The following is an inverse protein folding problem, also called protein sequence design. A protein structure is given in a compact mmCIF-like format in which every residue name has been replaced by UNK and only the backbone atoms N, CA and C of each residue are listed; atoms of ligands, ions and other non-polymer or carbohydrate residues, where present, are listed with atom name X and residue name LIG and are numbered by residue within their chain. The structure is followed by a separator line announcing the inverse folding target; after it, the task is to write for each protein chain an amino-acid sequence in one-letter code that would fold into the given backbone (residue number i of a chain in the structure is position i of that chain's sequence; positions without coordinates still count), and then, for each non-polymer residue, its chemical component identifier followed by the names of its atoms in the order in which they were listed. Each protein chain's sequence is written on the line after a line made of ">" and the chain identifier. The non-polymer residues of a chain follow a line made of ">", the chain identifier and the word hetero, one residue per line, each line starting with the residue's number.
data_IF_179632453399
#
_entry.id   IF_179632453399
#
_cell.length_a   1.000
_cell.length_b   1.000
_cell.length_c   1.000
_cell.angle_alpha   90.00
_cell.angle_beta   90.00
_cell.angle_gamma   90.00
#
_symmetry.space_group_name_H-M   'P 1'
#
loop_
_entity.id
_entity.type
_entity.pdbx_description
1 polymer ?
#
# COMPACT_ATOMS: atom_id res chain seq x y z
N UNK A 1 18.57 2.49 28.13
CA UNK A 1 17.10 2.31 27.83
C UNK A 1 17.23 2.97 26.63
N UNK A 2 16.89 2.49 25.43
CA UNK A 2 16.57 3.17 24.07
C UNK A 2 15.41 2.73 23.38
N UNK A 3 14.31 3.35 23.57
CA UNK A 3 13.48 2.33 22.15
C UNK A 3 13.85 2.85 21.14
N UNK A 4 13.95 1.65 20.03
CA UNK A 4 14.23 1.90 18.86
C UNK A 4 13.04 2.70 18.35
N UNK A 5 13.44 3.84 17.79
CA UNK A 5 12.63 4.63 16.69
C UNK A 5 12.25 4.00 15.42
N UNK A 6 10.79 3.84 15.45
CA UNK A 6 10.66 3.31 13.82
C UNK A 6 10.61 4.08 12.27
N UNK A 7 11.34 4.99 12.79
CA UNK A 7 11.89 5.67 11.60
C UNK A 7 12.77 5.64 10.26
N UNK A 8 13.09 4.73 9.79
CA UNK A 8 13.41 4.10 8.92
C UNK A 8 13.08 3.01 8.07
N UNK A 9 11.60 3.17 8.09
CA UNK A 9 10.67 2.79 6.60
C UNK A 9 10.60 4.27 5.64
N UNK A 10 11.31 3.71 4.30
CA UNK A 10 11.34 5.10 3.71
C UNK A 10 9.50 5.55 3.05
N UNK A 11 8.46 5.54 4.04
CA UNK A 11 7.51 5.72 4.23
C UNK A 11 7.60 6.76 5.22
N UNK A 12 7.40 8.43 5.34
CA UNK A 12 7.65 9.04 6.24
C UNK A 12 6.91 8.53 7.66
N UNK A 13 7.49 8.29 8.83
CA UNK A 13 6.71 7.92 10.09
C UNK A 13 5.22 8.45 10.26
N UNK A 14 4.40 6.89 9.69
CA UNK A 14 2.74 7.22 9.55
C UNK A 14 2.48 6.53 8.70
N UNK A 15 3.26 6.86 7.20
CA UNK A 15 2.41 5.94 6.52
C UNK A 15 3.06 4.85 5.69
N UNK A 16 2.10 4.36 4.39
CA UNK A 16 2.64 2.69 4.07
C UNK A 16 1.94 2.79 2.73
N UNK A 17 3.06 2.36 1.89
CA UNK A 17 2.67 2.39 0.50
C UNK A 17 2.25 0.51 0.35
N UNK A 18 0.99 0.54 -0.31
CA UNK A 18 1.05 -1.10 -0.60
C UNK A 18 0.84 -0.77 -1.80
N UNK A 19 1.14 -2.34 -2.70
CA UNK A 19 1.44 -2.70 -4.17
C UNK A 19 0.05 -3.73 -4.20
N UNK A 20 -0.36 -3.33 -5.56
CA UNK A 20 -1.56 -4.20 -5.90
C UNK A 20 -1.26 -4.62 -7.26
N UNK A 21 -1.10 -6.05 -7.64
CA UNK A 21 -1.39 -6.27 -8.58
C UNK A 21 -2.29 -6.40 -9.97
N UNK A 22 -2.77 -5.06 -9.84
CA UNK A 22 -3.84 -4.59 -10.53
C UNK A 22 -3.57 -3.22 -11.54
N UNK A 23 -3.83 -3.18 -12.45
CA UNK A 23 -3.24 -1.68 -13.54
C UNK A 23 -4.23 -1.29 -14.74
N UNK A 24 -3.57 -0.92 -15.06
CA UNK A 24 -4.51 0.22 -16.48
C UNK A 24 -4.98 -0.74 -17.25
N UNK A 25 -3.65 -1.97 -17.44
CA UNK A 25 -4.75 -2.90 -17.95
C UNK A 25 -5.84 -3.58 -17.88
N UNK A 26 -6.04 -3.49 -16.81
CA UNK A 26 -7.44 -4.14 -16.40
C UNK A 26 -8.19 -3.27 -16.68
N UNK A 27 -8.10 -2.09 -17.23
CA UNK A 27 -9.36 -0.32 -17.11
C UNK A 27 -9.12 0.23 -15.90
N UNK A 28 -8.42 0.16 -14.71
CA UNK A 28 -8.95 0.51 -13.31
C UNK A 28 -7.78 1.99 -13.55
N UNK A 29 -9.44 2.96 -12.94
CA UNK A 29 -8.54 3.97 -12.63
C UNK A 29 -8.38 4.88 -11.57
N UNK A 30 -7.25 5.66 -11.31
CA UNK A 30 -7.01 6.38 -9.72
C UNK A 30 -8.02 6.37 -8.97
N UNK A 31 -9.22 7.48 -9.24
CA UNK A 31 -10.18 7.57 -8.58
C UNK A 31 -11.60 6.53 -7.94
N UNK A 32 -10.98 5.06 -8.91
CA UNK A 32 -11.57 3.72 -8.67
C UNK A 32 -10.90 3.56 -7.39
N UNK A 33 -9.81 3.72 -7.72
CA UNK A 33 -8.65 2.66 -6.63
C UNK A 33 -8.73 3.09 -5.11
N UNK A 34 -8.77 4.88 -5.11
CA UNK A 34 -9.16 5.91 -3.98
C UNK A 34 -10.46 5.08 -3.51
N UNK A 35 -11.65 4.99 -4.01
CA UNK A 35 -13.24 4.71 -3.72
C UNK A 35 -13.02 3.17 -3.53
N UNK A 36 -12.30 2.52 -4.18
CA UNK A 36 -11.83 0.85 -3.51
C UNK A 36 -11.49 0.87 -2.13
N UNK A 37 -10.19 1.87 -1.93
CA UNK A 37 -9.43 1.24 -0.78
C UNK A 37 -10.65 1.86 0.67
N UNK A 38 -10.78 3.32 0.28
CA UNK A 38 -12.11 4.00 1.22
C UNK A 38 -13.51 3.18 1.38
N UNK A 39 -13.72 2.48 1.15
CA UNK A 39 -14.47 1.28 0.93
C UNK A 39 -14.44 0.42 1.78
N UNK A 40 -13.16 -0.42 1.07
CA UNK A 40 -12.86 -1.66 2.32
C UNK A 40 -12.25 -1.05 3.09
N UNK A 41 -11.46 -0.21 3.62
CA UNK A 41 -10.42 -0.29 4.69
C UNK A 41 -11.50 1.08 5.41
N UNK A 42 -12.37 1.56 5.20
CA UNK A 42 -12.87 2.89 5.92
C UNK A 42 -12.39 3.72 5.89
N UNK A 43 -11.17 3.96 5.21
CA UNK A 43 -10.51 5.53 5.01
C UNK A 43 -11.19 6.36 4.19
N UNK A 44 -10.62 7.76 4.60
CA UNK A 44 -10.95 8.89 3.85
C UNK A 44 -9.60 9.35 2.61
N UNK A 45 -10.39 9.83 1.31
CA UNK A 45 -9.56 10.25 0.59
C UNK A 45 -8.51 11.04 0.74
N UNK A 46 -8.73 12.04 1.67
CA UNK A 46 -7.85 12.74 2.51
C UNK A 46 -6.59 12.01 2.88
N UNK A 47 -6.59 10.72 3.67
CA UNK A 47 -6.18 9.88 4.29
C UNK A 47 -5.09 9.25 3.24
N UNK A 48 -4.87 9.43 1.89
CA UNK A 48 -4.34 8.65 0.95
C UNK A 48 -3.72 10.05 0.18
N UNK A 49 -2.70 9.88 0.43
CA UNK A 49 -1.44 10.62 -0.14
C UNK A 49 -1.41 10.78 -1.64
N UNK A 50 -1.93 10.03 -2.38
CA UNK A 50 -1.83 9.62 -3.87
C UNK A 50 -1.65 8.27 -4.21
N UNK A 51 -2.62 7.63 -5.71
CA UNK A 51 -2.34 6.47 -6.14
C UNK A 51 -1.34 6.83 -7.22
N UNK A 52 -0.52 5.45 -7.72
CA UNK A 52 0.46 5.70 -9.18
C UNK A 52 -0.28 4.40 -9.35
N UNK A 53 -0.74 4.59 -10.99
CA UNK A 53 -1.18 3.71 -11.60
C UNK A 53 0.00 2.74 -12.37
N UNK A 54 -0.11 1.63 -12.70
CA UNK A 54 1.02 1.48 -13.92
C UNK A 54 0.04 0.46 -14.76
N UNK A 55 0.84 -0.05 -15.94
CA UNK A 55 0.06 -0.92 -17.12
C UNK A 55 -0.26 -2.05 -15.91
N UNK A 56 0.63 -3.27 -15.48
CA UNK A 56 0.04 -3.86 -14.53
C UNK A 56 0.00 -3.81 -13.34
N UNK A 57 0.17 -3.13 -12.79
CA UNK A 57 0.08 -3.13 -11.00
C UNK A 57 -0.17 -1.20 -10.74
N UNK A 58 -0.43 -1.54 -9.27
CA UNK A 58 -0.93 0.08 -8.84
C UNK A 58 -0.06 0.05 -7.35
N UNK A 59 0.28 1.39 -7.41
CA UNK A 59 1.02 1.79 -6.21
C UNK A 59 -0.07 2.92 -5.09
N UNK A 60 -0.28 2.50 -3.96
CA UNK A 60 -1.31 3.74 -3.24
C UNK A 60 -0.44 3.88 -1.85
N UNK A 61 -0.79 5.12 -1.17
CA UNK A 61 -0.04 5.26 -0.53
C UNK A 61 -0.95 5.85 0.96
N UNK A 62 -1.50 5.08 2.02
CA UNK A 62 -2.20 4.87 2.76
C UNK A 62 -1.58 5.33 3.99
N UNK A 63 -2.19 5.88 5.30
CA UNK A 63 -1.73 5.88 6.91
C UNK A 63 -1.34 4.29 6.88
N UNK A 64 -0.24 4.02 7.88
CA UNK A 64 0.37 2.75 8.16
C UNK A 64 -1.02 1.65 8.90
N UNK A 65 -1.80 2.62 10.42
CA UNK A 65 -2.53 2.27 11.05
C UNK A 65 -3.67 1.41 10.18
N UNK A 66 -3.80 1.80 8.87
CA UNK A 66 -4.66 1.73 8.17
C UNK A 66 -4.12 0.39 7.11
N UNK A 67 -2.75 1.25 6.39
CA UNK A 67 -2.78 -0.57 5.65
C UNK A 67 -2.11 -1.63 6.19
N UNK A 68 -2.21 -2.28 7.29
CA UNK A 68 -1.78 -3.22 8.12
C UNK A 68 -3.76 -3.80 7.54
N UNK A 69 -4.46 -3.14 8.39
CA UNK A 69 -6.05 -3.54 8.06
C UNK A 69 -6.36 -3.42 6.58
N UNK A 70 -5.91 -2.95 5.30
CA UNK A 70 -5.75 -3.02 3.94
C UNK A 70 -5.46 -3.91 3.45
N UNK A 71 -4.48 -4.38 4.08
CA UNK A 71 -3.83 -5.67 3.78
C UNK A 71 -4.93 -6.75 4.22
N UNK A 72 -4.98 -6.66 5.55
CA UNK A 72 -5.78 -7.97 5.92
C UNK A 72 -7.38 -8.21 5.45
N UNK A 73 -7.61 -7.14 5.06
CA UNK A 73 -8.95 -7.06 4.35
C UNK A 73 -8.63 -7.33 3.08
N UNK A 74 -7.84 -7.17 2.54
CA UNK A 74 -7.65 -7.28 0.54
C UNK A 74 -6.42 -7.96 0.27
N UNK A 75 -6.35 -8.82 0.93
CA UNK A 75 -5.55 -10.26 0.53
C UNK A 75 -5.87 -11.37 0.12
N UNK A 76 -6.53 -11.69 -0.74
CA UNK A 76 -6.79 -12.43 -1.67
C UNK A 76 -8.09 -12.31 -2.09
N UNK A 77 -8.42 -11.10 -1.77
CA UNK A 77 -9.59 -10.88 -2.54
C UNK A 77 -9.82 -10.58 -4.19
N UNK A 78 -10.60 -10.96 -4.74
CA UNK A 78 -10.78 -11.18 -6.15
C UNK A 78 -11.69 -9.57 -6.54
N UNK A 79 -10.92 -8.84 -7.40
CA UNK A 79 -11.60 -7.44 -7.63
C UNK A 79 -11.89 -8.15 -9.28
N UNK A 80 -12.99 -7.26 -9.57
CA UNK A 80 -13.84 -7.55 -10.97
C UNK A 80 -13.13 -8.77 -11.69
N UNK A 81 -13.29 -9.96 -11.47
CA UNK A 81 -12.94 -11.21 -11.66
C UNK A 81 -11.25 -11.70 -11.70
N UNK A 82 -10.75 -10.59 -11.18
CA UNK A 82 -8.80 -11.13 -11.28
C UNK A 82 -8.69 -10.93 -9.95
N UNK A 83 -7.79 -11.76 -9.58
CA UNK A 83 -6.97 -12.42 -8.46
C UNK A 83 -6.01 -10.85 -8.07
N UNK A 84 -6.79 -9.91 -6.75
CA UNK A 84 -5.87 -8.85 -6.65
C UNK A 84 -5.08 -9.49 -4.98
N UNK A 85 -3.78 -9.50 -5.31
CA UNK A 85 -3.07 -9.59 -4.33
C UNK A 85 -2.56 -8.12 -3.70
N UNK A 86 -2.92 -8.34 -2.69
CA UNK A 86 -2.25 -6.52 -1.50
C UNK A 86 -1.23 -7.02 -0.99
N UNK A 87 -0.24 -6.50 -0.79
CA UNK A 87 1.21 -6.45 -0.60
C UNK A 87 1.68 -5.45 0.21
N UNK A 88 2.22 -5.11 1.22
CA UNK A 88 3.50 -3.92 1.83
C UNK A 88 4.14 -3.82 0.93
N UNK A 89 4.38 -2.48 0.32
CA UNK A 89 5.44 -2.18 -0.87
C UNK A 89 6.74 -1.96 0.02
N UNK A 90 7.71 -2.92 0.40
CA UNK A 90 8.52 -3.01 1.08
C UNK A 90 9.85 -1.86 0.38
N UNK A 91 10.11 -1.02 0.98
CA UNK A 91 11.48 -0.69 0.59
C UNK A 91 12.15 -1.79 1.18
N UNK A 92 13.14 -2.46 0.43
CA UNK A 92 14.25 -3.24 0.88
C UNK A 92 14.88 -2.14 2.15
N UNK A 93 14.38 -3.20 3.50
CA UNK A 93 14.90 -2.42 4.44
C UNK A 93 16.46 -2.30 4.05
N UNK A 94 17.07 -1.85 4.28
CA UNK A 94 18.55 -1.47 4.72
C UNK A 94 18.93 -2.92 4.85
N UNK A 95 19.70 -3.11 4.38
CA UNK A 95 20.43 -4.49 4.63
C UNK A 95 21.70 -4.15 5.02
N UNK A 96 21.78 -4.22 6.60
CA UNK A 96 22.92 -4.87 7.55
C UNK A 96 23.76 -4.96 6.24
N UNK A 97 24.76 -3.91 6.05
CA UNK A 97 26.42 -4.21 5.51
C UNK A 97 26.98 -3.38 6.41
N UNK A 98 26.73 -3.48 7.71
CA UNK A 98 27.50 -3.44 8.98
C UNK A 98 28.23 -4.55 9.19
N UNK A 99 28.60 -5.42 8.53
CA UNK A 99 29.60 -6.64 8.86
C UNK A 99 31.15 -6.21 8.15
N UNK A 100 31.58 -5.12 8.74
CA UNK A 100 33.41 -4.73 8.87
C UNK A 100 33.90 -3.91 9.91
#
# INVERSE_FOLDING_TARGET
>A
ETMPSLDDTGASSGFARLFMTIGKEQGVKPGDIITIITKKAGLQRTSIRGVSIFDKFTFVEVPREAAEKVIELMHQTIISGWKVAVAPAKPRGKGDFSRR
#
